data_IF_239452112592
#
_entry.id   IF_239452112592
#
_cell.length_a   1.000
_cell.length_b   1.000
_cell.length_c   1.000
_cell.angle_alpha   90.00
_cell.angle_beta   90.00
_cell.angle_gamma   90.00
#
_symmetry.space_group_name_H-M   'P 1'
#
loop_
_entity.id
_entity.type
_entity.pdbx_description
1 polymer ?
#
# COMPACT_ATOMS: atom_id res chain seq x y z
N UNK A 1 17.60 -44.57 -64.18
CA UNK A 1 18.13 -45.69 -65.34
C UNK A 1 19.08 -45.09 -66.73
N UNK A 2 20.27 -45.36 -67.02
CA UNK A 2 20.60 -45.30 -67.89
C UNK A 2 22.05 -45.91 -68.72
N UNK A 3 22.09 -46.17 -70.11
CA UNK A 3 23.04 -46.89 -70.80
C UNK A 3 24.00 -46.42 -71.48
N UNK A 4 24.71 -47.41 -72.40
CA UNK A 4 25.81 -47.04 -73.65
C UNK A 4 27.04 -47.29 -72.28
N UNK A 5 27.92 -48.00 -72.78
CA UNK A 5 28.55 -48.46 -74.25
C UNK A 5 29.61 -49.32 -74.37
N UNK A 6 29.96 -50.30 -75.00
CA UNK A 6 31.39 -51.14 -75.02
C UNK A 6 32.63 -50.38 -75.61
N UNK A 7 33.67 -50.02 -75.26
CA UNK A 7 34.66 -49.62 -75.46
C UNK A 7 36.04 -49.07 -74.55
N UNK A 8 37.33 -49.63 -74.91
CA UNK A 8 38.46 -48.83 -73.93
C UNK A 8 38.45 -49.08 -72.48
N UNK A 9 38.80 -49.57 -71.94
CA UNK A 9 40.23 -50.16 -71.38
C UNK A 9 40.92 -49.26 -70.52
N UNK A 10 41.56 -49.69 -69.38
CA UNK A 10 42.37 -49.44 -68.01
C UNK A 10 41.53 -48.13 -67.13
N UNK A 11 41.55 -48.86 -65.97
CA UNK A 11 41.32 -47.91 -64.34
C UNK A 11 41.18 -46.49 -64.49
N UNK A 12 39.91 -46.23 -64.62
CA UNK A 12 39.32 -44.69 -64.57
C UNK A 12 38.74 -45.04 -62.73
N UNK A 13 40.32 -44.84 -61.95
CA UNK A 13 40.05 -45.06 -60.67
C UNK A 13 39.18 -43.51 -60.36
N UNK A 14 38.11 -43.63 -59.89
CA UNK A 14 36.98 -42.55 -59.02
C UNK A 14 38.12 -42.30 -57.69
N UNK A 15 38.75 -41.72 -57.57
CA UNK A 15 39.44 -40.88 -56.48
C UNK A 15 38.74 -41.08 -55.18
N UNK A 16 37.34 -39.80 -55.42
CA UNK A 16 36.57 -40.48 -54.13
C UNK A 16 35.06 -40.37 -54.50
N UNK A 17 34.38 -40.99 -53.78
CA UNK A 17 32.89 -41.34 -54.25
C UNK A 17 32.42 -40.84 -52.92
N UNK A 18 31.58 -39.42 -52.53
CA UNK A 18 30.83 -39.14 -51.69
C UNK A 18 29.29 -39.33 -51.46
N UNK A 19 28.80 -39.67 -50.50
CA UNK A 19 27.32 -40.51 -50.39
C UNK A 19 26.57 -40.11 -48.98
N UNK A 20 25.83 -39.66 -49.16
CA UNK A 20 24.83 -39.02 -47.74
C UNK A 20 23.35 -39.87 -47.83
N UNK A 21 23.36 -40.38 -46.04
CA UNK A 21 22.29 -41.11 -45.65
C UNK A 21 22.92 -41.42 -44.76
N UNK A 22 21.21 -41.87 -44.26
CA UNK A 22 21.35 -41.63 -41.96
C UNK A 22 19.91 -42.22 -41.22
N UNK A 23 20.64 -42.95 -40.55
CA UNK A 23 19.79 -44.09 -39.73
C UNK A 23 20.24 -44.57 -38.13
N UNK A 24 19.26 -45.11 -36.85
CA UNK A 24 18.17 -44.46 -36.25
C UNK A 24 17.29 -45.80 -36.20
N UNK A 25 16.95 -46.79 -35.45
CA UNK A 25 15.37 -47.56 -34.86
C UNK A 25 15.80 -47.89 -33.03
N UNK A 26 14.92 -47.41 -32.43
CA UNK A 26 14.88 -48.36 -31.26
C UNK A 26 14.36 -47.22 -29.69
N UNK A 27 13.39 -47.40 -29.02
CA UNK A 27 12.63 -46.83 -28.03
C UNK A 27 13.30 -45.44 -27.42
N UNK A 28 12.10 -44.57 -28.24
CA UNK A 28 11.68 -42.90 -28.45
C UNK A 28 12.86 -42.70 -30.25
N UNK A 29 11.65 -42.47 -30.76
CA UNK A 29 12.24 -42.36 -32.29
C UNK A 29 11.25 -42.25 -33.39
N UNK A 30 11.21 -41.62 -34.34
CA UNK A 30 10.04 -41.25 -35.45
C UNK A 30 10.14 -40.87 -36.91
N UNK A 31 10.81 -41.14 -37.92
CA UNK A 31 11.11 -40.59 -39.52
C UNK A 31 11.25 -41.98 -40.42
N UNK A 32 11.59 -41.56 -41.08
CA UNK A 32 11.83 -42.66 -42.44
C UNK A 32 13.04 -42.89 -43.70
N UNK A 33 13.80 -43.97 -43.73
CA UNK A 33 14.52 -44.47 -44.94
C UNK A 33 15.65 -43.90 -45.73
N UNK A 34 16.21 -43.91 -46.22
CA UNK A 34 17.73 -42.97 -46.96
C UNK A 34 18.73 -44.17 -47.79
N UNK A 35 18.67 -43.85 -49.05
CA UNK A 35 19.51 -45.15 -49.66
C UNK A 35 20.67 -44.76 -50.57
N UNK A 36 21.66 -44.60 -51.12
CA UNK A 36 22.84 -44.59 -51.60
C UNK A 36 23.05 -45.31 -53.30
N UNK A 37 23.45 -45.60 -54.47
CA UNK A 37 23.66 -46.07 -55.31
C UNK A 37 24.89 -45.99 -56.58
N UNK A 38 25.95 -46.36 -56.25
CA UNK A 38 27.17 -46.03 -57.25
C UNK A 38 26.55 -46.30 -58.65
N UNK A 39 27.20 -46.37 -59.58
CA UNK A 39 27.25 -46.17 -61.11
C UNK A 39 27.39 -48.01 -61.39
N UNK A 40 27.44 -47.91 -62.83
CA UNK A 40 27.51 -49.33 -63.06
C UNK A 40 28.91 -49.49 -64.01
N UNK A 41 29.81 -50.25 -64.23
CA UNK A 41 31.11 -50.69 -65.47
C UNK A 41 31.59 -51.48 -65.24
N UNK A 42 32.14 -52.21 -65.84
CA UNK A 42 32.88 -52.97 -65.66
C UNK A 42 34.77 -52.20 -65.37
N UNK A 43 35.38 -53.11 -64.26
CA UNK A 43 36.81 -52.51 -63.94
C UNK A 43 36.86 -51.04 -63.40
N UNK A 44 35.81 -50.72 -62.54
CA UNK A 44 35.59 -49.56 -61.49
C UNK A 44 36.37 -50.06 -60.21
N UNK A 45 37.96 -49.95 -59.94
CA UNK A 45 38.26 -50.07 -58.85
C UNK A 45 38.04 -48.53 -57.57
N UNK A 46 37.16 -48.87 -56.30
CA UNK A 46 36.75 -47.20 -55.57
C UNK A 46 38.21 -46.97 -54.34
N UNK A 47 38.68 -46.77 -54.35
CA UNK A 47 40.43 -46.75 -53.23
C UNK A 47 39.48 -46.31 -51.99
N UNK A 48 38.16 -45.59 -52.13
CA UNK A 48 37.91 -44.69 -50.53
C UNK A 48 36.48 -44.56 -51.29
N UNK A 49 35.46 -45.00 -51.10
CA UNK A 49 34.08 -44.96 -50.78
C UNK A 49 33.66 -44.25 -48.99
N UNK A 50 32.91 -42.77 -49.66
CA UNK A 50 32.83 -42.33 -48.42
C UNK A 50 31.44 -42.03 -47.91
N UNK A 51 30.85 -42.60 -46.52
CA UNK A 51 29.29 -42.23 -46.48
C UNK A 51 29.11 -42.23 -45.21
N UNK A 52 28.03 -41.41 -45.25
CA UNK A 52 27.93 -40.70 -43.46
C UNK A 52 26.28 -39.92 -43.00
N UNK A 53 26.63 -40.58 -41.78
CA UNK A 53 25.20 -41.21 -41.12
C UNK A 53 25.52 -40.55 -39.74
N UNK A 54 24.30 -40.97 -38.55
CA UNK A 54 24.25 -40.50 -37.44
C UNK A 54 23.05 -41.04 -36.24
N UNK A 55 23.59 -41.64 -35.59
CA UNK A 55 22.80 -42.69 -34.70
C UNK A 55 22.82 -43.34 -33.13
N UNK A 56 22.21 -43.00 -31.98
CA UNK A 56 22.02 -43.68 -30.67
C UNK A 56 21.59 -44.94 -30.51
N UNK A 57 21.15 -45.96 -29.44
CA UNK A 57 20.53 -45.38 -28.71
C UNK A 57 20.30 -46.50 -27.66
N UNK A 58 20.19 -45.96 -25.98
CA UNK A 58 19.51 -47.48 -24.70
C UNK A 58 19.25 -46.72 -23.67
N UNK A 59 19.49 -47.30 -22.02
CA UNK A 59 18.77 -46.72 -20.92
C UNK A 59 19.30 -45.25 -21.24
N UNK A 60 18.08 -44.14 -20.98
CA UNK A 60 18.56 -43.08 -20.54
C UNK A 60 18.56 -41.95 -21.95
N UNK A 61 18.30 -42.55 -22.95
CA UNK A 61 18.70 -41.81 -24.15
C UNK A 61 17.40 -41.61 -24.66
N UNK A 62 17.05 -40.40 -25.60
CA UNK A 62 16.24 -39.32 -25.89
C UNK A 62 16.56 -39.14 -27.76
N UNK A 63 15.42 -39.37 -28.54
CA UNK A 63 16.11 -40.43 -30.00
C UNK A 63 14.83 -40.10 -31.22
N UNK A 64 15.03 -41.03 -32.55
CA UNK A 64 14.40 -40.18 -33.26
C UNK A 64 14.12 -40.69 -35.29
N UNK A 65 14.31 -42.09 -35.45
CA UNK A 65 13.80 -42.61 -36.94
C UNK A 65 14.09 -42.43 -37.63
N UNK A 66 15.15 -42.65 -38.91
CA UNK A 66 15.95 -41.80 -40.02
C UNK A 66 15.92 -42.69 -41.99
N UNK A 67 16.42 -43.50 -42.50
CA UNK A 67 17.72 -44.81 -42.16
C UNK A 67 19.02 -44.67 -43.28
N UNK A 68 19.25 -45.50 -43.12
CA UNK A 68 20.94 -45.71 -43.75
C UNK A 68 21.07 -46.70 -44.36
N UNK A 69 21.07 -47.09 -46.00
CA UNK A 69 21.37 -48.29 -46.97
C UNK A 69 22.06 -48.31 -48.27
N UNK A 70 23.48 -48.98 -48.32
CA UNK A 70 24.51 -48.82 -49.18
C UNK A 70 24.45 -50.22 -50.18
N UNK A 71 24.32 -49.69 -51.35
CA UNK A 71 24.36 -51.01 -52.37
C UNK A 71 26.11 -50.72 -53.47
N UNK A 72 27.04 -51.45 -53.36
CA UNK A 72 27.65 -51.36 -54.14
C UNK A 72 28.00 -52.33 -54.98
N UNK A 73 28.68 -52.39 -56.61
CA UNK A 73 28.46 -53.27 -57.34
C UNK A 73 27.03 -53.71 -58.08
N UNK A 74 27.35 -54.03 -59.18
CA UNK A 74 26.51 -55.80 -59.72
C UNK A 74 26.83 -56.01 -61.20
N UNK A 75 28.00 -56.74 -60.53
CA UNK A 75 28.94 -56.75 -61.80
C UNK A 75 29.83 -58.47 -61.08
N UNK A 76 30.90 -59.49 -61.57
CA UNK A 76 31.62 -60.19 -61.11
C UNK A 76 32.76 -59.09 -61.52
N UNK A 77 33.89 -59.23 -60.29
CA UNK A 77 35.16 -58.39 -60.61
C UNK A 77 35.11 -56.98 -60.14
N UNK A 78 34.23 -57.00 -58.64
CA UNK A 78 34.15 -54.99 -58.39
C UNK A 78 34.83 -55.64 -57.04
N UNK A 79 35.85 -54.89 -56.46
CA UNK A 79 36.91 -54.89 -55.67
C UNK A 79 37.03 -53.35 -54.57
N UNK A 80 36.92 -52.98 -53.63
CA UNK A 80 37.02 -52.08 -52.87
C UNK A 80 37.52 -52.35 -51.04
N UNK A 81 38.82 -51.85 -51.60
CA UNK A 81 39.83 -51.85 -50.63
C UNK A 81 39.73 -51.47 -48.83
N UNK A 82 38.70 -50.23 -49.01
CA UNK A 82 38.43 -49.51 -47.72
C UNK A 82 37.02 -48.53 -47.81
N UNK A 83 36.12 -49.32 -47.18
CA UNK A 83 34.58 -48.45 -47.41
C UNK A 83 35.04 -47.77 -45.90
N UNK A 84 34.37 -46.36 -45.95
CA UNK A 84 34.47 -45.47 -45.00
C UNK A 84 32.87 -45.38 -44.18
N UNK A 85 32.25 -45.77 -43.32
CA UNK A 85 31.35 -45.50 -42.92
C UNK A 85 30.98 -44.19 -41.64
N UNK A 86 30.92 -43.47 -41.72
CA UNK A 86 31.05 -42.74 -40.55
C UNK A 86 29.26 -42.52 -40.06
N UNK A 87 28.97 -43.30 -38.56
CA UNK A 87 28.16 -43.18 -37.96
C UNK A 87 28.91 -42.82 -36.33
N UNK A 88 28.28 -41.70 -35.99
CA UNK A 88 27.63 -41.49 -34.73
C UNK A 88 26.60 -42.33 -34.09
N UNK A 89 26.39 -42.95 -33.80
CA UNK A 89 26.06 -42.91 -31.77
C UNK A 89 26.05 -44.19 -31.23
N UNK A 90 25.36 -44.32 -30.17
CA UNK A 90 25.44 -45.43 -29.50
C UNK A 90 24.17 -45.40 -27.96
N UNK A 91 24.61 -46.36 -27.02
CA UNK A 91 24.33 -46.46 -25.62
C UNK A 91 24.81 -47.57 -24.51
N UNK A 92 24.72 -46.96 -23.38
CA UNK A 92 24.64 -47.93 -21.75
C UNK A 92 23.38 -47.24 -20.61
N UNK A 93 23.47 -47.27 -19.70
CA UNK A 93 22.84 -46.38 -18.38
C UNK A 93 23.33 -45.31 -18.02
N UNK A 94 23.51 -44.63 -19.39
CA UNK A 94 24.99 -44.08 -19.62
C UNK A 94 25.09 -43.38 -21.51
N UNK A 95 23.92 -43.06 -22.00
CA UNK A 95 23.62 -42.12 -22.97
C UNK A 95 22.76 -41.07 -23.21
N UNK A 96 22.81 -40.23 -23.81
CA UNK A 96 22.09 -39.54 -24.64
C UNK A 96 22.31 -38.65 -26.06
N UNK A 97 21.46 -39.10 -27.04
CA UNK A 97 21.87 -38.85 -28.39
C UNK A 97 20.47 -39.07 -29.43
N UNK A 98 20.75 -40.43 -30.38
CA UNK A 98 20.08 -39.96 -32.07
C UNK A 98 18.72 -41.59 -32.39
N UNK A 99 19.24 -42.58 -32.90
CA UNK A 99 19.49 -44.01 -32.78
C UNK A 99 20.22 -44.78 -33.46
N UNK A 100 20.42 -46.35 -33.11
CA UNK A 100 21.17 -46.74 -34.46
C UNK A 100 20.73 -47.60 -35.35
N UNK A 101 21.36 -47.36 -36.83
CA UNK A 101 21.30 -48.41 -37.93
C UNK A 101 22.44 -48.33 -38.61
N UNK A 102 22.84 -49.14 -39.13
CA UNK A 102 23.52 -49.29 -40.38
C UNK A 102 24.02 -50.74 -41.04
N UNK A 103 23.49 -50.91 -42.11
CA UNK A 103 24.66 -52.22 -43.12
C UNK A 103 24.68 -52.30 -44.00
N UNK A 104 25.74 -53.45 -44.98
CA UNK A 104 26.05 -53.49 -46.10
C UNK A 104 25.86 -54.85 -46.09
N UNK A 105 25.32 -55.43 -48.02
CA UNK A 105 24.93 -56.32 -48.52
C UNK A 105 26.03 -57.00 -49.59
N UNK A 106 26.79 -57.51 -49.43
CA UNK A 106 27.37 -58.10 -50.75
C UNK A 106 27.01 -59.32 -50.65
N UNK A 107 27.21 -59.67 -52.10
CA UNK A 107 26.49 -60.66 -53.27
C UNK A 107 27.59 -61.33 -53.11
N UNK A 108 27.79 -63.26 -53.10
CA UNK A 108 28.66 -64.42 -52.63
C UNK A 108 29.67 -64.10 -53.67
N UNK A 109 30.84 -64.55 -53.21
CA UNK A 109 31.95 -64.25 -53.84
C UNK A 109 32.67 -62.91 -53.53
N UNK A 110 32.68 -61.80 -52.58
CA UNK A 110 32.90 -60.63 -52.62
C UNK A 110 34.24 -60.83 -50.93
N UNK A 111 35.38 -60.66 -51.14
CA UNK A 111 36.05 -60.78 -50.04
C UNK A 111 36.03 -59.42 -49.06
N UNK A 112 35.62 -59.19 -48.01
CA UNK A 112 36.24 -57.97 -47.00
C UNK A 112 36.95 -57.93 -46.05
N UNK A 113 38.14 -57.37 -45.85
CA UNK A 113 38.90 -57.66 -45.18
C UNK A 113 38.70 -56.92 -43.63
N UNK A 114 38.84 -55.88 -43.41
CA UNK A 114 38.15 -54.85 -42.58
C UNK A 114 37.07 -53.70 -42.66
N UNK A 115 36.67 -52.98 -41.45
CA UNK A 115 35.44 -52.24 -41.45
C UNK A 115 36.12 -51.66 -40.71
N UNK A 116 35.87 -49.74 -40.62
CA UNK A 116 36.10 -49.27 -38.89
C UNK A 116 35.09 -48.47 -38.67
N UNK A 117 34.76 -48.17 -37.55
CA UNK A 117 33.44 -47.24 -37.36
C UNK A 117 34.13 -46.79 -35.68
N UNK A 118 33.99 -45.29 -35.77
CA UNK A 118 34.15 -44.42 -34.57
C UNK A 118 32.60 -43.72 -34.03
N UNK A 119 32.67 -43.58 -32.88
CA UNK A 119 31.89 -42.57 -32.20
C UNK A 119 32.48 -42.65 -30.60
N UNK A 120 31.37 -40.96 -30.25
CA UNK A 120 32.06 -40.60 -28.70
C UNK A 120 30.57 -40.53 -28.24
N UNK A 121 30.47 -40.60 -27.21
CA UNK A 121 29.30 -40.32 -25.91
C UNK A 121 29.94 -39.49 -24.65
N UNK A 122 28.55 -38.94 -23.77
CA UNK A 122 28.72 -39.06 -22.97
C UNK A 122 27.60 -39.48 -21.63
N UNK A 123 28.42 -40.39 -21.09
CA UNK A 123 27.83 -41.18 -19.70
C UNK A 123 26.23 -40.51 -19.08
N UNK A 124 25.41 -40.81 -18.90
CA UNK A 124 24.33 -40.37 -18.93
C UNK A 124 23.76 -39.97 -16.99
N UNK A 125 24.38 -40.82 -16.15
CA UNK A 125 24.94 -40.11 -14.61
C UNK A 125 25.75 -38.96 -15.41
N UNK A 126 26.36 -38.59 -15.79
CA UNK A 126 27.16 -37.67 -16.06
C UNK A 126 26.33 -36.27 -16.71
N UNK A 127 25.47 -36.82 -17.80
CA UNK A 127 24.34 -35.97 -18.30
C UNK A 127 23.46 -35.51 -17.27
N UNK A 128 23.15 -36.25 -16.51
CA UNK A 128 22.20 -35.90 -15.53
C UNK A 128 22.66 -35.21 -14.22
N UNK A 129 23.90 -35.52 -13.92
CA UNK A 129 24.74 -34.65 -12.61
C UNK A 129 24.89 -33.41 -13.07
N UNK A 130 25.41 -32.92 -14.57
CA UNK A 130 25.45 -31.61 -15.44
C UNK A 130 24.19 -30.74 -15.42
N UNK A 131 23.17 -32.06 -15.45
CA UNK A 131 21.69 -30.95 -15.74
C UNK A 131 20.98 -30.95 -13.66
N UNK A 132 21.08 -31.95 -13.38
CA UNK A 132 20.71 -31.40 -11.68
C UNK A 132 21.72 -30.53 -11.17
N UNK A 133 23.05 -30.22 -11.67
CA UNK A 133 23.62 -28.65 -11.15
C UNK A 133 22.92 -27.73 -11.76
N UNK A 134 23.02 -27.88 -12.92
CA UNK A 134 22.14 -26.43 -13.79
C UNK A 134 20.85 -26.69 -13.15
N UNK A 135 20.03 -27.07 -12.87
CA UNK A 135 18.95 -26.95 -12.29
C UNK A 135 19.02 -26.75 -10.32
N UNK A 136 19.87 -26.98 -9.48
CA UNK A 136 20.29 -26.62 -8.31
C UNK A 136 20.76 -25.47 -8.52
N UNK A 137 21.96 -24.71 -9.35
CA UNK A 137 22.01 -23.11 -9.66
C UNK A 137 20.98 -22.57 -9.95
N UNK A 138 19.91 -23.08 -10.87
CA UNK A 138 19.06 -22.28 -11.29
C UNK A 138 17.82 -22.21 -10.46
N UNK A 139 17.90 -23.35 -9.17
CA UNK A 139 16.50 -23.23 -7.93
C UNK A 139 17.42 -22.41 -6.99
N UNK A 140 18.73 -21.77 -6.79
CA UNK A 140 19.59 -21.30 -5.80
C UNK A 140 18.81 -19.80 -5.82
N UNK A 141 18.61 -18.50 -6.68
CA UNK A 141 18.04 -17.76 -6.86
C UNK A 141 17.01 -17.51 -6.28
N UNK A 142 15.85 -18.88 -6.96
CA UNK A 142 14.28 -19.10 -6.41
C UNK A 142 14.26 -19.45 -4.58
N UNK A 143 14.88 -20.15 -3.74
CA UNK A 143 15.53 -20.06 -2.77
C UNK A 143 15.72 -18.81 -1.63
N UNK A 144 16.48 -17.72 -2.84
CA UNK A 144 16.48 -16.68 -2.13
C UNK A 144 15.77 -15.52 -2.45
N UNK A 145 14.99 -15.79 -3.22
CA UNK A 145 13.85 -14.88 -3.67
C UNK A 145 12.61 -15.45 -2.36
N UNK A 146 12.57 -16.34 -1.98
CA UNK A 146 11.63 -16.68 -1.42
C UNK A 146 12.22 -16.46 0.30
N UNK A 147 13.56 -16.08 0.07
CA UNK A 147 13.70 -15.39 1.91
C UNK A 147 13.13 -14.37 2.03
N UNK A 148 13.30 -13.67 0.85
CA UNK A 148 13.19 -12.17 0.83
C UNK A 148 11.91 -12.06 0.87
N UNK A 149 10.71 -12.94 0.14
CA UNK A 149 9.48 -12.68 0.07
C UNK A 149 9.16 -13.01 1.72
N UNK A 150 9.53 -13.78 2.34
CA UNK A 150 9.29 -13.89 3.55
C UNK A 150 9.58 -12.80 4.59
N UNK A 151 10.85 -12.55 4.28
CA UNK A 151 10.71 -10.86 5.35
C UNK A 151 10.01 -9.86 4.63
N UNK A 152 9.43 -9.62 3.46
CA UNK A 152 8.53 -8.78 2.77
C UNK A 152 7.51 -9.26 3.16
N UNK A 153 6.76 -10.02 3.43
CA UNK A 153 5.83 -10.59 3.89
C UNK A 153 5.55 -10.25 5.68
N UNK A 154 6.46 -9.98 6.57
CA UNK A 154 6.31 -9.66 8.07
C UNK A 154 6.63 -8.20 7.75
N UNK A 155 7.09 -7.71 7.10
CA UNK A 155 7.21 -6.01 6.76
C UNK A 155 5.90 -5.66 6.72
N UNK A 156 4.90 -6.61 5.63
CA UNK A 156 3.90 -5.91 5.17
C UNK A 156 2.82 -6.19 5.97
N UNK A 157 2.46 -7.60 7.34
CA UNK A 157 2.51 -7.70 8.22
C UNK A 157 2.34 -6.36 9.66
N UNK A 158 3.59 -5.80 10.18
CA UNK A 158 4.09 -4.92 10.66
C UNK A 158 2.93 -3.22 9.94
N UNK A 159 3.40 -3.10 8.43
CA UNK A 159 2.20 -2.26 7.99
C UNK A 159 0.95 -1.98 8.51
N UNK A 160 0.26 -2.96 8.08
CA UNK A 160 -0.95 -3.20 8.34
C UNK A 160 -1.63 -3.00 9.66
N UNK A 161 -1.03 -3.50 10.88
CA UNK A 161 -1.02 -3.29 12.39
C UNK A 161 -0.34 -1.59 12.81
N UNK A 162 0.31 -1.05 11.85
CA UNK A 162 0.78 0.22 12.31
C UNK A 162 -0.21 1.01 11.56
N UNK A 163 -0.91 0.88 10.23
CA UNK A 163 -2.39 1.53 9.43
C UNK A 163 -3.44 1.31 10.36
N UNK A 164 -3.45 0.33 11.34
CA UNK A 164 -5.07 0.32 12.28
C UNK A 164 -4.30 0.76 13.75
N UNK A 165 -3.21 1.32 14.25
CA UNK A 165 -2.73 2.00 15.23
C UNK A 165 -2.58 3.79 14.46
N UNK A 166 -2.89 4.42 13.39
CA UNK A 166 -2.86 5.19 13.08
C UNK A 166 -4.01 5.43 12.58
N UNK A 167 -4.52 5.11 12.02
CA UNK A 167 -6.74 4.98 12.29
C UNK A 167 -6.94 5.39 13.80
N UNK A 168 -6.83 4.60 14.50
CA UNK A 168 -7.35 4.71 16.10
C UNK A 168 -6.67 5.92 16.38
N UNK A 169 -5.61 6.20 16.17
CA UNK A 169 -5.12 7.75 16.58
C UNK A 169 -5.71 9.00 15.74
N UNK A 170 -5.99 8.67 14.51
CA UNK A 170 -6.59 10.22 13.57
C UNK A 170 -8.38 9.95 14.42
N UNK A 171 -9.07 8.65 14.82
CA UNK A 171 -10.52 8.56 15.01
C UNK A 171 -10.49 9.12 16.81
N UNK A 172 -9.56 9.18 17.61
CA UNK A 172 -9.66 10.11 18.90
C UNK A 172 -9.65 11.10 18.56
N UNK A 173 -8.92 11.98 17.85
CA UNK A 173 -9.55 13.19 17.49
C UNK A 173 -10.47 13.66 17.25
N UNK A 174 -11.36 12.98 16.57
CA UNK A 174 -13.12 13.22 16.16
C UNK A 174 -13.78 12.37 17.94
N UNK A 175 -13.21 11.64 18.67
CA UNK A 175 -13.87 11.64 19.58
C UNK A 175 -14.28 12.80 20.42
N UNK A 176 -12.72 13.39 20.48
CA UNK A 176 -12.63 14.50 21.56
C UNK A 176 -13.62 15.82 21.43
N UNK A 177 -14.13 15.72 20.42
CA UNK A 177 -14.94 16.89 19.44
C UNK A 177 -16.37 16.17 19.62
N UNK A 178 -16.54 15.03 19.70
CA UNK A 178 -17.96 14.27 19.75
C UNK A 178 -18.07 14.44 21.35
N UNK A 179 -17.48 14.21 22.34
CA UNK A 179 -17.44 14.57 23.78
C UNK A 179 -18.02 16.24 24.26
N UNK A 180 -16.93 16.69 23.69
CA UNK A 180 -17.34 18.47 24.18
C UNK A 180 -18.86 18.73 23.53
N UNK A 181 -19.42 18.02 22.23
CA UNK A 181 -20.65 18.64 21.87
C UNK A 181 -21.84 17.78 22.63
N UNK A 182 -21.45 16.31 23.04
CA UNK A 182 -22.40 15.91 24.32
C UNK A 182 -22.42 16.32 25.62
N UNK A 183 -21.60 16.68 25.97
CA UNK A 183 -21.66 17.62 27.23
C UNK A 183 -22.12 18.81 27.07
N UNK A 184 -21.70 19.75 26.14
CA UNK A 184 -22.84 21.15 25.97
C UNK A 184 -24.31 20.20 25.19
N UNK A 185 -24.50 19.75 25.05
CA UNK A 185 -25.92 19.04 24.51
C UNK A 185 -26.16 18.51 26.05
N UNK A 186 -25.88 18.09 27.23
CA UNK A 186 -26.07 16.98 28.21
C UNK A 186 -26.71 18.14 29.38
N UNK A 187 -25.55 19.59 29.07
CA UNK A 187 -25.56 20.59 30.28
C UNK A 187 -26.69 21.85 29.76
N UNK A 188 -27.26 21.71 29.13
CA UNK A 188 -28.62 22.68 28.24
C UNK A 188 -29.73 21.79 28.58
N UNK A 189 -29.44 20.52 27.94
CA UNK A 189 -31.12 19.27 28.20
C UNK A 189 -31.10 19.31 29.95
N UNK A 190 -30.11 19.25 31.13
CA UNK A 190 -30.45 19.55 32.46
C UNK A 190 -30.96 20.84 32.65
N UNK A 191 -30.42 22.32 32.26
CA UNK A 191 -30.89 23.64 32.10
C UNK A 191 -32.30 23.52 31.78
N UNK A 192 -32.74 22.59 31.15
CA UNK A 192 -33.63 22.73 30.65
C UNK A 192 -35.11 22.23 31.23
N UNK A 193 -34.43 20.84 31.74
CA UNK A 193 -35.35 20.22 32.48
C UNK A 193 -35.87 21.14 34.01
N UNK A 194 -34.80 21.11 34.38
CA UNK A 194 -34.63 21.86 35.92
C UNK A 194 -35.44 23.38 35.39
N UNK A 195 -35.75 24.07 34.32
CA UNK A 195 -36.73 24.99 34.25
C UNK A 195 -38.35 24.35 34.17
N UNK A 196 -38.23 23.43 33.43
CA UNK A 196 -39.55 22.38 33.12
C UNK A 196 -39.89 22.18 34.86
N UNK A 197 -39.04 21.33 35.84
CA UNK A 197 -39.32 21.14 37.16
C UNK A 197 -40.11 21.87 38.10
N UNK A 198 -39.31 23.14 37.42
CA UNK A 198 -39.49 23.94 38.69
C UNK A 198 -40.63 25.11 38.20
N UNK A 199 -41.23 25.32 36.55
CA UNK A 199 -42.28 26.07 36.36
C UNK A 199 -43.59 24.84 36.27
N UNK A 200 -43.80 23.75 36.08
CA UNK A 200 -44.38 22.55 36.30
C UNK A 200 -44.55 22.61 37.79
N UNK A 201 -44.04 22.39 38.46
CA UNK A 201 -43.92 22.28 40.28
C UNK A 201 -44.23 23.74 40.68
N UNK A 202 -44.37 24.90 40.22
CA UNK A 202 -45.10 25.81 40.72
C UNK A 202 -46.45 26.10 39.81
N UNK A 203 -46.47 25.64 39.07
CA UNK A 203 -48.13 25.50 38.64
C UNK A 203 -48.64 24.27 39.20
N UNK A 204 -48.45 23.08 39.72
CA UNK A 204 -48.71 22.32 40.38
C UNK A 204 -49.45 22.93 41.77
N UNK A 205 -48.45 23.82 42.24
CA UNK A 205 -48.41 24.43 43.93
C UNK A 205 -49.99 25.44 44.01
N UNK A 206 -49.95 26.02 42.81
CA UNK A 206 -50.89 26.97 42.50
C UNK A 206 -52.34 26.16 42.36
N UNK A 207 -52.63 24.80 41.46
CA UNK A 207 -53.65 24.08 41.50
C UNK A 207 -53.92 23.89 42.73
N UNK A 208 -53.14 23.71 43.35
CA UNK A 208 -53.60 22.85 45.01
C UNK A 208 -54.10 23.87 45.92
N UNK A 209 -53.84 25.17 45.75
CA UNK A 209 -54.02 26.45 46.94
C UNK A 209 -55.43 26.55 46.07
N UNK A 210 -55.58 26.97 44.53
CA UNK A 210 -56.73 26.97 44.09
C UNK A 210 -57.77 26.21 44.31
N UNK A 211 -57.67 24.86 44.22
CA UNK A 211 -58.47 23.84 44.86
C UNK A 211 -58.92 23.73 46.40
N UNK A 212 -58.11 24.40 46.86
CA UNK A 212 -58.38 24.32 48.28
C UNK A 212 -59.44 25.44 48.45
N UNK A 213 -58.80 26.84 48.19
CA UNK A 213 -59.90 28.17 47.66
C UNK A 213 -61.23 27.57 47.88
N UNK A 214 -61.36 26.84 46.16
CA UNK A 214 -62.63 26.90 45.64
C UNK A 214 -63.45 25.40 46.51
N UNK A 215 -62.84 24.42 47.18
CA UNK A 215 -63.61 23.64 48.52
C UNK A 215 -64.08 24.32 49.07
N UNK A 216 -63.36 25.61 50.11
CA UNK A 216 -63.75 26.51 51.03
C UNK A 216 -65.01 27.74 50.70
N UNK A 217 -64.68 27.65 49.72
CA UNK A 217 -65.99 28.59 49.22
C UNK A 217 -67.11 27.95 49.15
N UNK A 218 -67.02 26.43 48.32
CA UNK A 218 -68.06 25.25 47.64
C UNK A 218 -68.70 24.86 49.17
N UNK A 219 -67.76 24.92 50.12
CA UNK A 219 -68.68 24.02 51.66
C UNK A 219 -69.58 25.79 52.18
N UNK A 220 -68.91 26.99 52.38
CA UNK A 220 -69.44 28.31 52.72
C UNK A 220 -70.53 28.28 51.72
N UNK A 221 -70.76 28.25 49.99
CA UNK A 221 -72.04 28.03 49.38
C UNK A 221 -72.88 27.48 50.18
N UNK A 222 -72.71 26.32 50.40
CA UNK A 222 -73.71 24.96 50.47
C UNK A 222 -74.07 24.96 52.08
N UNK A 223 -73.44 25.26 53.19
CA UNK A 223 -73.88 25.98 54.34
C UNK A 223 -74.64 27.02 54.50
N UNK A 224 -74.58 27.83 53.31
CA UNK A 224 -75.52 29.08 53.97
C UNK A 224 -76.69 28.28 52.74
N UNK A 225 -76.90 28.15 51.49
CA UNK A 225 -78.00 27.27 51.17
C UNK A 225 -78.31 26.45 51.87
N UNK A 226 -78.22 25.39 53.06
CA UNK A 226 -78.93 24.66 53.50
C UNK A 226 -79.46 25.23 54.66
N UNK A 227 -78.67 26.98 55.18
CA UNK A 227 -79.77 27.18 56.05
C UNK A 227 -80.86 28.08 55.33
N UNK A 228 -80.91 28.67 53.87
CA UNK A 228 -81.82 29.23 53.80
C UNK A 228 -82.93 28.36 53.48
N UNK A 229 -82.59 27.24 53.28
CA UNK A 229 -84.07 25.93 53.18
C UNK A 229 -84.56 25.67 54.54
N UNK A 230 -84.06 25.93 55.95
CA UNK A 230 -83.95 25.50 57.22
C UNK A 230 -85.69 26.50 57.51
N UNK A 231 -86.45 26.00 58.37
CA UNK A 231 -87.56 25.93 58.75
C UNK A 231 -87.81 27.74 59.47
N UNK A 232 -88.55 28.86 59.55
CA UNK A 232 -88.74 30.20 59.80
C UNK A 232 -88.01 30.10 61.01
N UNK A 233 -88.22 29.79 62.14
CA UNK A 233 -87.66 29.84 63.53
C UNK A 233 -86.61 29.28 63.37
N UNK A 234 -85.87 28.62 62.88
CA UNK A 234 -84.51 27.95 62.62
C UNK A 234 -83.63 29.07 62.17
N UNK A 235 -84.06 29.34 60.51
CA UNK A 235 -83.73 30.32 60.34
C UNK A 235 -83.42 31.93 60.74
N UNK A 236 -84.52 32.51 61.28
CA UNK A 236 -84.66 33.71 62.40
C UNK A 236 -82.87 33.48 63.38
N UNK A 237 -82.94 32.17 63.85
CA UNK A 237 -82.19 32.06 65.00
C UNK A 237 -81.20 32.02 64.62
N UNK A 238 -80.81 31.34 63.41
CA UNK A 238 -79.07 30.92 62.77
C UNK A 238 -78.87 32.45 61.34
N UNK A 239 -79.92 33.41 61.51
CA UNK A 239 -79.95 34.03 60.38
C UNK A 239 -78.59 34.89 60.59
N UNK A 240 -78.02 35.50 61.59
CA UNK A 240 -76.82 36.25 62.04
C UNK A 240 -75.99 36.13 61.73
N UNK A 241 -75.68 33.97 61.59
CA UNK A 241 -74.63 33.43 61.77
C UNK A 241 -73.78 32.96 60.56
N UNK A 242 -75.27 32.73 59.92
CA UNK A 242 -75.27 32.68 58.13
C UNK A 242 -74.88 34.32 57.27
N UNK A 243 -74.85 35.21 57.75
CA UNK A 243 -74.62 36.41 57.50
C UNK A 243 -73.50 36.73 57.97
N UNK A 244 -72.52 36.50 59.11
CA UNK A 244 -71.50 36.47 59.58
C UNK A 244 -70.37 35.42 59.18
N UNK A 245 -71.03 34.59 58.64
CA UNK A 245 -70.17 33.14 57.84
C UNK A 245 -69.86 33.70 56.55
N UNK A 246 -71.40 34.56 55.95
CA UNK A 246 -70.80 34.90 54.23
C UNK A 246 -70.04 35.99 54.51
N UNK A 247 -70.44 36.94 55.30
CA UNK A 247 -69.15 38.41 55.10
C UNK A 247 -67.20 37.77 55.66
N UNK A 248 -67.60 36.82 56.12
CA UNK A 248 -66.30 36.38 56.56
C UNK A 248 -65.55 36.15 55.00
N UNK A 249 -66.62 35.82 53.90
CA UNK A 249 -65.48 34.83 52.94
C UNK A 249 -65.00 35.96 52.59
N UNK A 250 -63.66 35.26 51.79
CA UNK A 250 -62.37 36.34 51.31
C UNK A 250 -63.42 36.77 49.78
N UNK A 251 -63.39 38.12 49.61
CA UNK A 251 -63.39 38.14 48.10
C UNK A 251 -62.23 37.91 47.29
N UNK A 252 -61.69 36.87 46.99
CA UNK A 252 -60.28 36.58 46.72
C UNK A 252 -60.22 37.39 44.78
N UNK A 253 -58.90 37.59 44.66
CA UNK A 253 -58.73 38.61 43.38
C UNK A 253 -58.95 37.30 42.41
N UNK A 254 -59.16 37.17 40.65
CA UNK A 254 -59.38 36.29 39.78
C UNK A 254 -57.84 35.33 39.60
N UNK A 255 -58.06 34.12 39.51
CA UNK A 255 -56.51 33.47 39.70
C UNK A 255 -55.75 33.79 38.59
N UNK A 256 -55.10 34.54 38.17
CA UNK A 256 -53.66 34.80 37.50
C UNK A 256 -52.60 34.04 37.13
N UNK A 257 -52.50 33.70 36.34
CA UNK A 257 -51.05 33.23 35.75
C UNK A 257 -49.61 33.91 35.91
N UNK A 258 -48.79 33.23 37.09
CA UNK A 258 -47.97 34.10 36.97
C UNK A 258 -46.81 34.86 36.24
N UNK A 259 -46.49 35.31 35.88
CA UNK A 259 -45.37 36.21 35.13
C UNK A 259 -44.12 35.08 34.78
N UNK A 260 -43.65 34.33 33.69
CA UNK A 260 -42.83 33.60 33.80
C UNK A 260 -42.59 32.12 33.78
N UNK A 261 -44.40 32.03 34.12
CA UNK A 261 -44.59 30.46 33.70
C UNK A 261 -44.31 29.34 32.84
N UNK A 262 -44.82 30.18 31.80
CA UNK A 262 -43.63 29.05 30.28
C UNK A 262 -42.30 29.09 30.58
N UNK A 263 -41.90 28.00 30.02
CA UNK A 263 -40.27 27.84 29.72
C UNK A 263 -40.02 29.10 28.54
N UNK A 264 -38.85 29.84 29.12
CA UNK A 264 -37.70 30.60 28.16
C UNK A 264 -37.10 30.04 27.08
N UNK A 265 -37.69 29.84 25.90
CA UNK A 265 -37.22 28.97 24.93
C UNK A 265 -36.34 30.25 24.21
N UNK A 266 -35.95 31.08 24.34
CA UNK A 266 -35.16 32.57 23.87
C UNK A 266 -33.53 32.18 24.50
N UNK A 267 -33.78 32.18 25.82
CA UNK A 267 -32.78 31.53 27.10
C UNK A 267 -32.28 30.40 26.25
N UNK A 268 -32.47 29.54 26.31
CA UNK A 268 -32.01 28.31 25.81
C UNK A 268 -31.63 28.11 24.38
N UNK A 269 -32.46 28.66 23.37
CA UNK A 269 -31.96 28.42 21.94
C UNK A 269 -31.41 29.46 21.05
N UNK A 270 -31.35 31.20 22.30
CA UNK A 270 -30.60 32.24 21.67
C UNK A 270 -29.05 32.21 21.49
N UNK A 271 -28.98 32.19 20.04
CA UNK A 271 -27.55 31.84 19.26
C UNK A 271 -27.08 30.75 19.35
N UNK A 272 -27.52 29.93 19.75
CA UNK A 272 -26.93 28.50 20.29
C UNK A 272 -25.78 28.10 19.56
N UNK A 273 -25.87 28.45 18.07
CA UNK A 273 -24.94 27.46 17.29
C UNK A 273 -23.22 28.66 17.41
N UNK A 274 -23.67 29.78 17.71
CA UNK A 274 -22.86 30.50 18.03
C UNK A 274 -22.52 30.91 19.30
N UNK A 275 -23.03 30.26 20.08
CA UNK A 275 -22.41 30.47 21.68
C UNK A 275 -21.67 29.13 21.66
N UNK A 276 -21.90 27.76 20.93
CA UNK A 276 -21.12 26.34 20.99
C UNK A 276 -20.00 26.39 20.02
N UNK A 277 -19.96 27.08 18.82
CA UNK A 277 -18.64 28.02 17.99
C UNK A 277 -17.68 28.68 19.10
N UNK A 278 -18.10 29.43 19.85
CA UNK A 278 -17.34 30.82 20.58
C UNK A 278 -16.47 29.95 21.59
N UNK A 279 -17.35 28.68 22.61
CA UNK A 279 -16.83 28.01 23.63
C UNK A 279 -15.51 26.92 22.51
N UNK A 280 -16.02 26.41 21.67
CA UNK A 280 -15.27 25.32 20.54
C UNK A 280 -13.55 26.38 20.73
N UNK A 281 -14.20 27.84 19.83
CA UNK A 281 -12.66 28.30 19.90
C UNK A 281 -11.37 27.86 21.11
N UNK A 282 -11.64 28.03 21.98
CA UNK A 282 -10.99 27.90 23.19
C UNK A 282 -10.14 26.59 23.02
N UNK A 283 -10.97 25.51 22.62
CA UNK A 283 -10.23 24.31 22.06
C UNK A 283 -9.38 24.25 20.99
N UNK A 284 -9.90 24.99 19.53
CA UNK A 284 -9.66 24.82 18.92
C UNK A 284 -8.01 25.58 18.84
N UNK A 285 -6.96 25.38 18.56
CA UNK A 285 -6.16 26.13 18.20
C UNK A 285 -5.29 25.52 16.17
N UNK A 286 -5.55 26.40 15.43
CA UNK A 286 -4.93 27.04 14.17
C UNK A 286 -3.84 27.15 14.25
N UNK A 287 -3.11 25.57 13.97
CA UNK A 287 -1.94 25.44 13.12
C UNK A 287 -1.92 25.87 11.88
N UNK A 288 -0.33 26.97 10.88
CA UNK A 288 -0.97 27.08 9.60
C UNK A 288 -0.07 25.97 8.78
N UNK A 289 1.07 24.82 9.95
CA UNK A 289 1.25 24.07 9.50
C UNK A 289 1.45 22.59 10.28
N UNK A 290 1.31 21.22 9.70
CA UNK A 290 0.73 20.32 10.36
C UNK A 290 2.22 19.23 9.84
N UNK A 291 2.79 18.66 10.93
CA UNK A 291 4.01 17.52 10.52
C UNK A 291 2.88 16.28 10.37
N UNK A 292 3.64 15.61 9.32
CA UNK A 292 3.71 14.62 9.02
C UNK A 292 4.36 13.10 9.36
N UNK A 293 3.96 12.27 9.65
CA UNK A 293 4.34 11.18 10.14
C UNK A 293 4.87 10.11 9.49
N UNK A 294 4.26 10.36 8.11
CA UNK A 294 4.84 9.76 7.00
C UNK A 294 6.13 9.81 6.78
N UNK A 295 6.83 11.35 6.69
CA UNK A 295 8.08 11.82 6.41
C UNK A 295 8.71 12.08 7.69
N UNK A 296 8.45 11.77 8.59
CA UNK A 296 9.55 12.36 9.82
C UNK A 296 10.89 10.69 10.08
N UNK A 297 11.96 11.42 10.34
CA UNK A 297 12.71 10.54 10.57
C UNK A 297 12.15 9.64 12.03
N UNK A 298 12.53 8.19 12.19
CA UNK A 298 12.16 7.06 12.95
C UNK A 298 12.52 7.71 14.35
N UNK A 299 13.45 8.66 14.52
CA UNK A 299 14.40 9.17 15.25
C UNK A 299 13.45 10.12 16.16
N UNK A 300 12.64 10.85 15.14
CA UNK A 300 11.68 11.74 16.13
C UNK A 300 10.44 11.26 16.61
N UNK A 301 10.08 12.02 17.75
CA UNK A 301 8.71 11.87 18.33
C UNK A 301 7.91 12.96 17.85
N UNK A 302 7.19 12.82 17.13
CA UNK A 302 5.72 14.00 16.94
C UNK A 302 4.76 13.94 18.17
N UNK A 303 4.22 15.15 18.59
CA UNK A 303 3.22 15.42 19.10
C UNK A 303 1.82 14.90 18.50
N UNK A 304 0.74 14.68 19.53
CA UNK A 304 -0.81 14.19 19.07
C UNK A 304 -1.32 15.45 18.36
N UNK A 305 -0.68 16.38 18.20
CA UNK A 305 -1.86 17.84 17.80
C UNK A 305 -1.01 18.00 16.53
N UNK A 306 0.42 17.34 15.90
CA UNK A 306 1.24 17.00 14.85
C UNK A 306 1.36 18.13 14.94
N UNK A 307 1.28 19.39 15.83
CA UNK A 307 2.29 20.91 15.46
C UNK A 307 3.18 21.00 16.34
N UNK A 308 4.19 19.68 16.84
CA UNK A 308 5.00 20.02 17.97
C UNK A 308 6.61 18.31 17.26
N UNK A 309 7.57 18.80 17.33
CA UNK A 309 8.49 17.69 17.56
C UNK A 309 9.82 17.77 18.57
N UNK A 310 10.22 16.49 18.66
CA UNK A 310 11.05 16.41 19.19
C UNK A 310 12.33 15.31 19.04
N UNK A 311 13.62 14.94 19.42
CA UNK A 311 14.67 13.99 18.86
C UNK A 311 13.71 13.06 20.19
N UNK A 312 13.90 11.77 20.41
CA UNK A 312 14.10 10.19 20.80
C UNK A 312 14.26 9.39 20.51
N UNK A 313 13.93 8.37 21.38
CA UNK A 313 14.40 6.56 20.95
C UNK A 313 13.60 6.38 19.60
N UNK A 314 14.91 5.64 18.47
CA UNK A 314 13.92 5.08 17.56
C UNK A 314 13.20 4.63 17.54
N UNK A 315 12.03 4.90 16.85
CA UNK A 315 10.24 4.33 16.99
C UNK A 315 10.36 3.05 15.83
N UNK A 316 9.78 2.02 15.97
CA UNK A 316 9.41 0.68 14.55
C UNK A 316 8.49 1.33 14.22
N UNK A 317 8.71 2.22 13.76
CA UNK A 317 7.82 2.61 11.96
C UNK A 317 8.23 1.89 10.78
N UNK A 318 6.85 1.62 10.06
CA UNK A 318 7.60 1.15 8.48
C UNK A 318 8.25 1.84 7.45
N UNK A 319 8.96 1.16 6.89
CA UNK A 319 9.38 1.85 5.85
C UNK A 319 9.25 2.07 4.67
N UNK A 320 8.83 3.68 4.39
CA UNK A 320 7.75 3.62 3.08
C UNK A 320 8.48 5.12 2.16
N UNK A 321 7.68 5.48 0.84
CA UNK A 321 8.28 6.17 -0.23
C UNK A 321 8.46 7.63 0.42
N UNK A 322 7.54 7.32 1.33
CA UNK A 322 7.56 8.74 1.64
C UNK A 322 9.28 9.38 2.51
N UNK A 323 8.88 8.36 3.72
CA UNK A 323 10.39 8.94 4.23
C UNK A 323 11.93 8.42 3.61
N UNK A 324 11.47 7.11 3.34
CA UNK A 324 13.10 6.51 2.28
C UNK A 324 13.44 7.87 1.22
N UNK A 325 12.42 8.59 0.37
CA UNK A 325 12.72 9.99 -0.33
C UNK A 325 13.68 10.62 0.02
N UNK A 326 13.53 11.09 1.88
CA UNK A 326 14.66 11.87 2.02
C UNK A 326 15.95 11.62 2.43
N UNK A 327 16.04 10.07 2.47
CA UNK A 327 17.11 9.42 2.25
C UNK A 327 18.08 9.09 0.69
N UNK A 328 17.20 9.49 -0.06
CA UNK A 328 17.62 8.85 -1.51
C UNK A 328 17.62 9.73 -2.42
N UNK A 329 16.87 10.77 -2.41
CA UNK A 329 17.35 12.30 -3.40
C UNK A 329 18.19 13.36 -3.29
N UNK A 330 18.72 13.77 -4.26
CA UNK A 330 19.51 14.65 -3.74
C UNK A 330 18.51 16.41 -3.42
N UNK A 331 17.65 16.05 -2.33
CA UNK A 331 17.02 17.57 -1.83
C UNK A 331 18.11 18.82 -1.79
N UNK A 332 18.79 18.39 -1.33
CA UNK A 332 20.10 19.37 -0.35
C UNK A 332 20.13 20.62 -2.15
N UNK A 333 19.97 20.03 -3.42
CA UNK A 333 20.21 20.72 -4.60
C UNK A 333 19.19 21.93 -4.65
N UNK A 334 17.67 21.94 -4.03
CA UNK A 334 16.43 22.40 -4.20
C UNK A 334 15.86 23.00 -2.52
N UNK A 335 16.89 23.43 -1.50
CA UNK A 335 16.86 23.80 -0.02
C UNK A 335 16.84 24.89 0.27
N UNK A 336 15.89 25.89 0.55
CA UNK A 336 16.24 27.22 1.57
C UNK A 336 15.87 27.37 2.70
N UNK A 337 17.19 27.56 3.42
CA UNK A 337 16.15 27.32 4.95
C UNK A 337 17.81 27.98 5.93
N UNK A 338 17.39 28.12 7.14
CA UNK A 338 18.15 28.88 8.18
C UNK A 338 18.76 27.88 9.21
N UNK A 339 19.74 27.68 9.14
CA UNK A 339 20.39 26.56 10.08
C UNK A 339 20.64 27.22 11.33
N UNK A 340 20.34 26.27 13.01
CA UNK A 340 21.48 26.57 14.18
C UNK A 340 22.58 25.39 14.37
N UNK A 341 23.21 25.76 14.92
CA UNK A 341 24.66 24.54 15.13
C UNK A 341 25.70 25.78 15.75
N UNK A 342 25.77 24.88 17.28
CA UNK A 342 27.04 25.01 18.37
C UNK A 342 26.79 27.14 18.56
N UNK A 343 25.35 27.50 19.07
CA UNK A 343 25.16 28.68 18.77
C UNK A 343 25.05 29.75 17.89
N UNK A 344 25.79 29.08 16.84
CA UNK A 344 25.47 29.74 15.15
C UNK A 344 24.28 29.90 14.14
N UNK A 345 24.06 30.70 14.27
CA UNK A 345 22.61 31.59 12.77
C UNK A 345 23.57 31.07 11.35
N UNK A 346 23.28 30.26 10.36
CA UNK A 346 23.51 30.87 9.16
C UNK A 346 22.54 30.35 8.19
N UNK A 347 22.95 30.82 6.89
CA UNK A 347 21.54 30.55 5.85
C UNK A 347 22.13 29.80 4.94
N UNK A 348 21.44 28.64 4.60
CA UNK A 348 21.92 27.91 3.21
C UNK A 348 20.61 28.13 1.85
N UNK A 349 21.68 27.81 1.13
CA UNK A 349 20.92 28.09 -0.36
C UNK A 349 21.38 27.23 -1.86
N UNK A 350 21.91 26.15 -1.77
CA UNK A 350 22.80 25.01 -2.22
C UNK A 350 22.57 25.75 -4.19
N UNK A 351 23.31 25.96 -4.93
CA UNK A 351 24.88 25.32 -4.41
C UNK A 351 25.73 26.06 -3.69
N UNK A 352 25.15 27.27 -3.54
CA UNK A 352 25.51 28.25 -2.38
C UNK A 352 25.96 27.86 -1.04
N UNK A 353 27.59 27.88 -0.61
CA UNK A 353 27.89 27.76 1.09
C UNK A 353 26.62 28.35 2.02
N UNK A 354 26.88 28.02 3.05
CA UNK A 354 26.35 28.36 4.12
C UNK A 354 26.57 29.86 4.45
N UNK A 355 25.90 30.80 4.93
CA UNK A 355 26.41 32.50 4.72
C UNK A 355 26.04 32.37 6.56
N UNK A 356 27.26 33.01 7.41
CA UNK A 356 27.00 33.33 8.79
C UNK A 356 25.99 34.76 8.55
N UNK A 357 24.94 34.38 9.68
CA UNK A 357 24.07 35.73 10.43
C UNK A 357 24.71 35.87 11.68
N UNK A 358 24.66 37.44 11.76
CA UNK A 358 24.85 37.88 13.06
C UNK A 358 23.49 38.82 13.45
N UNK A 359 22.87 37.74 13.83
CA UNK A 359 22.05 37.50 15.36
C UNK A 359 22.14 37.60 16.61
N UNK A 360 22.03 39.32 17.16
CA UNK A 360 22.28 39.75 18.22
C UNK A 360 22.15 38.85 19.71
N UNK A 361 20.83 38.38 19.61
CA UNK A 361 20.51 37.49 20.94
C UNK A 361 20.40 36.58 20.18
N UNK A 362 19.82 35.28 20.95
CA UNK A 362 18.92 33.68 20.68
C UNK A 362 17.66 33.97 20.66
N UNK A 363 17.63 33.75 19.56
CA UNK A 363 16.15 33.34 18.92
C UNK A 363 15.27 32.91 19.59
N UNK A 364 14.08 32.86 20.24
CA UNK A 364 13.33 31.92 21.05
C UNK A 364 11.55 31.47 19.73
N UNK A 365 11.53 32.64 19.01
CA UNK A 365 10.55 31.95 17.95
C UNK A 365 11.13 32.76 16.60
N UNK A 366 11.21 32.12 15.78
CA UNK A 366 11.23 32.05 14.02
C UNK A 366 9.86 32.36 13.43
N UNK A 367 9.71 33.27 13.13
CA UNK A 367 8.07 33.48 11.92
C UNK A 367 8.91 33.14 10.60
N UNK A 368 8.64 32.40 9.71
CA UNK A 368 9.18 32.32 8.27
C UNK A 368 8.12 32.72 7.72
N UNK A 369 8.11 33.40 6.36
CA UNK A 369 7.10 33.78 5.73
C UNK A 369 7.41 33.87 3.90
N UNK A 370 7.05 33.12 3.06
CA UNK A 370 6.75 33.02 1.89
C UNK A 370 5.86 33.55 1.13
N UNK A 371 6.05 34.76 0.50
CA UNK A 371 5.56 35.47 -0.40
C UNK A 371 5.89 34.86 -2.16
N UNK A 372 4.74 33.84 -1.94
CA UNK A 372 5.27 33.11 -3.47
C UNK A 372 5.48 34.34 -4.94
N UNK A 373 4.22 34.97 -4.82
CA UNK A 373 4.05 36.00 -6.05
C UNK A 373 5.12 36.90 -6.34
N UNK A 374 5.65 37.11 -5.69
CA UNK A 374 7.34 37.88 -5.08
C UNK A 374 8.48 37.14 -5.23
N UNK A 375 8.12 36.28 -5.16
CA UNK A 375 9.49 35.09 -5.09
C UNK A 375 10.35 35.01 -3.65
N UNK A 376 9.57 34.97 -2.92
CA UNK A 376 10.42 35.62 -1.09
C UNK A 376 10.25 34.83 -0.14
N UNK A 377 11.30 34.24 0.19
CA UNK A 377 11.35 33.55 1.34
C UNK A 377 11.61 33.95 2.69
N UNK A 378 11.30 34.96 3.70
CA UNK A 378 11.82 35.57 4.47
C UNK A 378 11.91 34.92 5.93
N UNK A 379 12.97 35.08 6.82
CA UNK A 379 12.85 34.90 8.28
C UNK A 379 13.14 35.84 9.05
N UNK A 380 12.49 36.13 10.19
CA UNK A 380 12.71 36.73 11.13
C UNK A 380 12.44 36.58 12.60
N UNK A 381 12.90 37.22 13.88
CA UNK A 381 12.53 36.97 14.90
C UNK A 381 11.00 37.39 15.59
N UNK A 382 10.42 36.50 15.81
CA UNK A 382 8.79 36.94 16.12
C UNK A 382 8.48 37.23 17.21
N UNK A 383 9.68 37.44 18.28
CA UNK A 383 9.78 38.26 19.43
C UNK A 383 10.09 40.02 19.48
N UNK A 384 10.98 40.25 18.47
CA UNK A 384 10.85 41.54 18.78
C UNK A 384 10.56 42.62 17.04
N UNK A 385 10.09 41.24 16.04
CA UNK A 385 9.69 41.71 14.79
C UNK A 385 11.29 41.79 13.77
N UNK A 386 12.17 41.62 14.07
CA UNK A 386 13.51 41.86 13.82
C UNK A 386 13.82 40.89 12.73
N UNK A 387 14.06 41.78 11.16
CA UNK A 387 14.65 40.84 9.95
C UNK A 387 15.88 39.86 10.12
N UNK A 388 15.85 38.77 9.67
CA UNK A 388 17.06 37.99 10.01
C UNK A 388 17.69 37.62 8.77
N UNK A 389 16.99 37.11 7.85
CA UNK A 389 17.40 37.04 5.99
C UNK A 389 16.13 37.04 5.41
N UNK A 390 16.33 37.16 3.92
CA UNK A 390 15.50 36.65 3.30
C UNK A 390 16.15 36.25 1.51
N UNK A 391 15.44 34.86 1.35
CA UNK A 391 16.08 34.30 0.16
C UNK A 391 15.48 35.19 -1.31
N UNK A 392 15.55 35.08 -2.12
CA UNK A 392 15.00 35.52 -3.50
C UNK A 392 15.34 33.89 -4.53
N UNK A 393 14.21 33.95 -5.48
CA UNK A 393 14.26 32.84 -6.42
C UNK A 393 12.80 32.91 -6.87
N UNK A 394 12.74 32.67 -8.23
CA UNK A 394 12.10 32.51 -9.03
C UNK A 394 11.21 30.70 -8.99
N UNK A 395 10.48 30.60 -7.74
CA UNK A 395 10.03 29.01 -7.42
C UNK A 395 9.07 28.78 -8.73
N UNK A 396 9.36 27.48 -9.41
CA UNK A 396 8.21 27.20 -10.19
C UNK A 396 7.70 25.71 -9.96
N UNK A 397 8.05 24.91 -8.39
CA UNK A 397 7.44 24.02 -7.76
C UNK A 397 6.97 23.98 -6.55
N UNK A 398 5.98 23.68 -5.74
CA UNK A 398 5.11 23.43 -5.15
C UNK A 398 6.47 23.12 -3.90
N UNK A 399 6.60 24.19 -2.90
CA UNK A 399 7.43 24.45 -1.64
C UNK A 399 6.93 23.98 -0.89
N UNK A 400 7.83 22.85 0.20
CA UNK A 400 7.18 22.42 1.26
C UNK A 400 8.19 22.69 2.38
N UNK A 401 7.31 23.15 3.50
CA UNK A 401 8.13 23.27 4.91
C UNK A 401 9.25 21.90 5.40
N UNK A 402 10.40 22.09 5.54
CA UNK A 402 11.21 21.08 5.98
C UNK A 402 11.74 21.88 7.37
N UNK A 403 11.50 21.09 8.19
CA UNK A 403 11.88 21.07 9.94
C UNK A 403 12.66 19.50 10.05
N UNK A 404 14.11 19.92 10.60
CA UNK A 404 14.65 19.28 11.09
C UNK A 404 15.44 19.49 12.68
N UNK A 405 14.81 18.72 13.57
CA UNK A 405 15.45 18.87 14.79
C UNK A 405 16.72 17.54 15.10
N UNK A 406 18.24 18.07 15.25
CA UNK A 406 19.05 17.31 16.07
C UNK A 406 18.81 17.35 17.83
N UNK A 407 18.76 18.51 18.53
CA UNK A 407 18.69 18.49 19.78
C UNK A 407 18.01 17.76 20.22
N UNK A 408 17.88 17.32 21.57
CA UNK A 408 16.50 16.76 22.51
C UNK A 408 15.70 17.78 23.04
N UNK A 409 15.84 19.25 22.85
CA UNK A 409 14.55 20.58 22.88
C UNK A 409 13.79 20.18 22.06
N UNK A 410 12.23 20.40 22.63
CA UNK A 410 11.16 20.37 21.49
C UNK A 410 11.20 21.38 20.50
N UNK A 411 10.65 21.75 19.56
CA UNK A 411 10.51 22.61 18.51
C UNK A 411 9.22 22.24 18.22
N UNK A 412 8.39 23.23 18.60
CA UNK A 412 6.65 23.35 18.13
C UNK A 412 6.55 24.77 17.34
N UNK A 413 5.16 24.16 16.16
CA UNK A 413 4.60 25.28 15.29
C UNK A 413 3.60 26.11 16.15
N UNK A 414 3.60 27.16 16.53
CA UNK A 414 2.72 27.86 17.35
C UNK A 414 1.63 28.55 15.88
N UNK A 415 0.75 28.38 17.33
CA UNK A 415 -1.01 28.33 16.55
C UNK A 415 -0.91 30.43 16.25
N UNK A 416 -1.73 30.00 15.28
CA UNK A 416 -2.24 31.90 14.89
C UNK A 416 -3.50 32.41 15.35
N UNK A 417 -3.29 33.35 15.95
CA UNK A 417 -5.14 33.76 16.48
C UNK A 417 -6.28 34.02 14.93
N UNK A 418 -6.88 33.27 14.59
CA UNK A 418 -7.82 33.17 13.99
C UNK A 418 -9.03 34.26 14.48
N UNK A 419 -9.22 35.40 13.76
CA UNK A 419 -10.42 36.44 13.73
C UNK A 419 -11.25 35.78 12.81
N UNK A 420 -12.72 35.76 12.73
CA UNK A 420 -13.63 35.87 11.83
C UNK A 420 -14.35 36.89 11.86
N UNK A 421 -14.43 37.43 10.84
CA UNK A 421 -15.47 38.86 10.53
C UNK A 421 -16.47 38.30 10.09
N UNK A 422 -17.93 39.18 10.14
CA UNK A 422 -19.46 38.55 9.52
C UNK A 422 -19.17 39.97 8.79
N UNK A 423 -19.09 40.03 7.10
CA UNK A 423 -19.37 41.28 6.44
C UNK A 423 -21.00 41.51 6.65
N UNK A 424 -21.47 42.80 6.61
CA UNK A 424 -22.65 43.48 6.77
C UNK A 424 -23.50 43.66 5.62
#
# INVERSE_FOLDING_TARGET
>A
MCGCGPGLDVDRVLYQVRMWTDCEYGLGVAVDQVYTRCGCGPGVAVDQVWLWTRCGCGPGVAVDQVWMWTRCGCGPGVDADQVWMWTRCGCGPGVDVDQVWLGTRFTPGVGVDQVWVWTRFRPMDEAAAQHRKQLEEALQPLKEKLKVCGEVQVKFDQTAEHIKVQARHTERQFEKLHQFLAEEEEARMAALREEEEQKSGLMRKKMEALSREMAALSDTVRATEEELRAADVSFLHNYKAAVERVQRCPLLDDPQLPSGALIDQAKHLGNLTFNIWNKMKDMVSYSPLVLDPNTADPDLILSEDLTSMRRGRRQKLPDNPERSAQRKRDIWSGWWGMIFCKDKYGAKSPPAAVTDLSVQKKVQRIRVNLDWNRGKLSFSDADTNTHIHTFTHTFTERVFAFICNVDDDSLKILPVKVSVSVDQ
#
